data_IF_716574581724
#
_entry.id   IF_716574581724
#
_cell.length_a   1.000
_cell.length_b   1.000
_cell.length_c   1.000
_cell.angle_alpha   90.00
_cell.angle_beta   90.00
_cell.angle_gamma   90.00
#
_symmetry.space_group_name_H-M   'P 1'
#
loop_
_entity.id
_entity.type
_entity.pdbx_description
1 polymer ?
#
# COMPACT_ATOMS: atom_id res chain seq x y z
N UNK A 1 -2.95 -11.81 22.49
CA UNK A 1 -2.71 -10.96 21.54
C UNK A 1 -2.53 -9.04 21.99
N UNK A 2 -1.91 -8.79 22.02
CA UNK A 2 -1.68 -7.08 22.32
C UNK A 2 -2.63 -5.92 21.71
N UNK A 3 -2.58 -5.24 21.88
CA UNK A 3 -3.44 -4.38 21.66
C UNK A 3 -2.86 -4.33 19.89
N UNK A 4 -1.84 -3.28 19.66
CA UNK A 4 -1.52 -3.29 18.47
C UNK A 4 -1.54 -4.68 17.31
N UNK A 5 -1.05 -5.61 17.82
CA UNK A 5 -1.45 -7.19 16.94
C UNK A 5 -3.17 -7.01 16.60
N UNK A 6 -3.99 -7.11 17.58
CA UNK A 6 -5.63 -7.17 17.05
C UNK A 6 -5.42 -6.11 16.19
N UNK A 7 -5.09 -4.98 16.00
CA UNK A 7 -5.84 -3.62 15.15
C UNK A 7 -4.95 -4.30 13.66
N UNK A 8 -3.71 -4.88 13.98
CA UNK A 8 -2.87 -5.13 12.58
C UNK A 8 -3.71 -6.55 12.21
N UNK A 9 -4.81 -7.44 13.30
CA UNK A 9 -5.74 -8.10 12.34
C UNK A 9 -7.02 -7.33 11.83
N UNK A 10 -7.73 -6.51 12.56
CA UNK A 10 -8.65 -5.85 12.10
C UNK A 10 -8.34 -5.64 10.59
N UNK A 11 -7.14 -4.89 10.33
CA UNK A 11 -7.03 -4.00 8.85
C UNK A 11 -7.02 -5.25 8.28
N UNK A 12 -6.16 -6.33 8.21
CA UNK A 12 -6.17 -7.75 7.48
C UNK A 12 -7.81 -7.88 7.06
N UNK A 13 -8.60 -7.97 8.00
CA UNK A 13 -9.71 -8.15 8.09
C UNK A 13 -10.78 -7.23 7.00
N UNK A 14 -10.37 -6.04 7.31
CA UNK A 14 -10.92 -4.97 6.28
C UNK A 14 -10.37 -4.68 4.98
N UNK A 15 -9.12 -5.42 4.69
CA UNK A 15 -8.47 -5.94 3.26
C UNK A 15 -8.90 -6.64 2.41
N UNK A 16 -9.68 -7.86 3.42
CA UNK A 16 -10.08 -8.60 2.70
C UNK A 16 -12.07 -8.46 2.45
N UNK A 17 -12.60 -7.79 2.88
CA UNK A 17 -13.84 -7.09 2.96
C UNK A 17 -13.47 -5.96 1.94
N UNK A 18 -12.36 -5.35 2.01
CA UNK A 18 -12.09 -4.34 0.60
C UNK A 18 -12.15 -5.02 -0.63
N UNK A 19 -11.23 -6.01 -0.31
CA UNK A 19 -11.03 -7.04 -2.21
C UNK A 19 -12.53 -7.64 -2.81
N UNK A 20 -13.69 -7.82 -1.47
CA UNK A 20 -14.56 -8.73 -1.86
C UNK A 20 -15.41 -7.28 -2.28
N UNK A 21 -15.06 -6.10 -1.47
CA UNK A 21 -16.78 -4.97 -2.22
C UNK A 21 -15.99 -4.37 -3.89
N UNK A 22 -14.67 -4.71 -4.07
CA UNK A 22 -14.26 -4.57 -5.16
C UNK A 22 -14.30 -5.17 -6.20
N UNK A 23 -14.21 -6.94 -5.84
CA UNK A 23 -14.09 -7.85 -6.88
C UNK A 23 -15.41 -8.42 -7.47
N UNK A 24 -16.04 -8.92 -5.88
CA UNK A 24 -17.55 -9.18 -6.22
C UNK A 24 -18.39 -8.39 -7.09
N UNK A 25 -18.93 -9.26 -8.29
CA UNK A 25 -19.50 -8.78 -9.31
C UNK A 25 -21.50 -8.32 -8.75
N UNK A 26 -21.50 -7.66 -8.60
CA UNK A 26 -22.54 -7.28 -7.74
C UNK A 26 -24.12 -6.99 -8.64
N UNK A 27 -23.11 -6.54 -9.82
CA UNK A 27 -24.37 -6.17 -10.79
C UNK A 27 -25.00 -7.37 -11.28
N UNK A 28 -24.34 -8.51 -11.27
CA UNK A 28 -24.73 -10.05 -12.12
C UNK A 28 -26.05 -10.68 -11.01
N UNK A 29 -25.57 -10.01 -9.48
CA UNK A 29 -26.61 -10.87 -8.68
C UNK A 29 -28.10 -9.73 -8.41
N UNK A 30 -27.49 -8.77 -9.02
CA UNK A 30 -28.92 -7.41 -9.18
C UNK A 30 -29.01 -6.62 -8.05
N UNK A 31 -27.56 -6.28 -7.27
CA UNK A 31 -27.12 -5.45 -6.58
C UNK A 31 -26.89 -4.26 -7.72
N UNK A 32 -27.06 -3.52 -7.09
CA UNK A 32 -26.83 -1.81 -8.52
C UNK A 32 -26.28 -0.48 -6.94
N UNK A 33 -25.70 -0.38 -7.35
CA UNK A 33 -24.99 0.46 -6.10
C UNK A 33 -25.26 1.78 -6.74
N UNK A 34 -26.51 2.90 -6.15
CA UNK A 34 -26.53 4.15 -6.41
C UNK A 34 -24.88 4.90 -7.05
N UNK A 35 -25.17 6.21 -7.94
CA UNK A 35 -24.47 6.90 -8.33
C UNK A 35 -24.44 8.38 -8.02
N UNK A 36 -23.51 9.01 -7.33
CA UNK A 36 -23.51 10.10 -7.46
C UNK A 36 -23.04 11.40 -8.20
N UNK A 37 -23.92 12.20 -8.76
CA UNK A 37 -23.12 12.88 -9.94
C UNK A 37 -22.83 13.93 -9.35
N UNK A 38 -22.94 14.29 -7.90
CA UNK A 38 -22.41 15.32 -7.22
C UNK A 38 -20.36 15.36 -7.70
N UNK A 39 -19.88 14.15 -7.49
CA UNK A 39 -18.97 13.97 -7.64
C UNK A 39 -18.28 13.25 -8.54
N UNK A 40 -18.59 13.61 -9.64
CA UNK A 40 -18.54 13.13 -11.10
C UNK A 40 -18.56 11.99 -11.23
N UNK A 41 -19.45 11.38 -10.97
CA UNK A 41 -20.60 10.14 -11.26
C UNK A 41 -19.96 8.86 -10.82
N UNK A 42 -19.02 9.15 -9.40
CA UNK A 42 -18.80 7.72 -8.24
C UNK A 42 -19.68 6.86 -7.48
N UNK A 43 -19.82 5.69 -7.95
CA UNK A 43 -20.44 4.96 -7.16
C UNK A 43 -20.37 4.38 -6.09
N UNK A 44 -21.50 4.35 -5.19
CA UNK A 44 -21.41 4.14 -3.94
C UNK A 44 -20.70 3.05 -3.55
N UNK A 45 -20.14 2.28 -4.29
CA UNK A 45 -19.23 0.98 -3.80
C UNK A 45 -17.89 1.43 -3.35
N UNK A 46 -17.37 2.48 -4.61
CA UNK A 46 -16.16 3.09 -4.78
C UNK A 46 -15.60 4.26 -3.70
N UNK A 47 -16.65 4.87 -2.83
CA UNK A 47 -17.01 5.38 -2.12
C UNK A 47 -16.65 4.61 -0.70
N UNK A 48 -17.53 3.95 -0.70
CA UNK A 48 -17.56 2.64 0.64
C UNK A 48 -15.84 2.48 0.61
N UNK A 49 -15.52 1.73 -0.21
CA UNK A 49 -13.89 1.29 -0.93
C UNK A 49 -13.11 2.61 -0.70
N UNK A 50 -12.79 3.64 -0.72
CA UNK A 50 -12.36 5.02 -0.35
C UNK A 50 -12.36 5.37 1.23
N UNK A 51 -13.37 4.88 1.60
CA UNK A 51 -13.19 5.32 3.56
C UNK A 51 -12.86 4.03 3.83
N UNK A 52 -13.16 2.97 3.95
CA UNK A 52 -12.56 1.23 4.20
C UNK A 52 -10.79 2.10 4.14
N UNK A 53 -10.50 1.76 2.82
CA UNK A 53 -9.15 2.01 2.60
C UNK A 53 -8.59 3.27 3.65
N UNK A 54 -8.74 4.62 3.76
CA UNK A 54 -8.46 5.44 4.55
C UNK A 54 -8.64 4.53 5.88
N UNK A 55 -9.61 4.56 6.63
CA UNK A 55 -9.71 3.22 7.90
C UNK A 55 -8.64 2.60 8.40
N UNK A 56 -8.54 1.82 6.65
CA UNK A 56 -7.08 0.49 7.39
C UNK A 56 -6.34 0.80 7.19
N UNK A 57 -5.60 2.02 6.48
CA UNK A 57 -4.33 3.17 6.45
C UNK A 57 -4.00 3.62 7.43
N UNK A 58 -5.09 4.55 8.36
CA UNK A 58 -5.09 4.97 9.42
C UNK A 58 -4.53 4.57 10.46
N UNK A 59 -5.25 3.05 10.49
CA UNK A 59 -5.10 1.84 11.78
C UNK A 59 -3.81 1.51 11.54
N UNK A 60 -2.91 1.36 10.18
CA UNK A 60 -1.73 1.50 10.29
C UNK A 60 -0.95 2.24 10.66
N UNK A 61 -0.46 3.77 10.96
CA UNK A 61 -0.29 4.21 11.74
C UNK A 61 -0.44 4.87 13.08
N UNK A 62 -1.62 4.18 13.60
CA UNK A 62 -1.74 4.10 15.17
C UNK A 62 -1.43 2.68 16.00
N UNK A 63 -1.37 2.05 15.03
CA UNK A 63 -0.72 0.01 15.53
C UNK A 63 0.81 0.55 16.08
N UNK A 64 0.93 0.90 15.01
CA UNK A 64 2.35 1.57 15.11
C UNK A 64 3.31 2.59 16.03
N UNK A 65 2.61 3.32 16.60
CA UNK A 65 3.00 4.63 17.19
C UNK A 65 2.45 3.77 18.55
N UNK A 66 1.51 2.84 18.77
CA UNK A 66 0.96 2.55 20.47
C UNK A 66 2.15 1.30 20.44
N UNK A 67 2.32 0.68 20.02
CA UNK A 67 3.29 -0.83 19.67
C UNK A 67 4.59 0.04 20.38
N UNK A 68 5.11 1.22 19.77
CA UNK A 68 6.36 1.77 20.15
C UNK A 68 5.92 2.28 21.55
N UNK A 69 5.15 3.14 21.94
CA UNK A 69 4.99 3.96 22.99
C UNK A 69 5.13 2.86 24.14
N UNK A 70 3.88 1.84 24.20
CA UNK A 70 4.16 0.48 25.07
C UNK A 70 4.88 -0.22 25.43
N UNK A 71 5.74 -0.03 24.71
CA UNK A 71 6.78 -1.27 24.27
C UNK A 71 6.45 -2.80 24.29
N UNK A 72 4.91 -3.12 23.48
CA UNK A 72 4.65 -3.96 23.32
C UNK A 72 5.21 -4.61 22.00
N UNK A 73 5.97 -4.06 21.26
CA UNK A 73 6.60 -4.88 20.44
C UNK A 73 6.58 -6.78 19.99
N UNK A 74 5.93 -7.48 19.58
CA UNK A 74 6.32 -8.55 19.69
C UNK A 74 6.56 -8.85 17.89
N UNK A 75 7.61 -10.32 18.03
CA UNK A 75 8.54 -10.92 16.39
C UNK A 75 7.10 -11.16 15.38
N UNK A 76 5.51 -12.06 15.50
CA UNK A 76 4.65 -12.27 15.21
C UNK A 76 3.96 -10.83 15.00
N UNK A 77 4.04 -9.39 15.48
CA UNK A 77 3.18 -8.47 15.49
C UNK A 77 4.03 -7.93 14.17
N UNK A 78 5.59 -7.62 14.20
CA UNK A 78 6.13 -7.34 13.34
C UNK A 78 5.79 -7.28 12.04
N UNK A 79 5.79 -9.29 11.76
CA UNK A 79 5.41 -10.45 10.69
C UNK A 79 4.17 -9.87 9.98
N UNK A 80 3.23 -9.89 11.02
CA UNK A 80 1.63 -9.52 10.57
C UNK A 80 1.49 -8.21 10.25
N UNK A 81 2.37 -7.24 11.01
CA UNK A 81 2.10 -5.87 10.01
C UNK A 81 2.69 -5.40 8.48
N UNK A 82 4.00 -5.90 8.49
CA UNK A 82 4.41 -6.43 7.08
C UNK A 82 3.77 -6.92 6.29
N UNK A 83 3.05 -8.16 6.56
CA UNK A 83 2.11 -8.31 5.60
C UNK A 83 0.71 -7.56 5.72
N UNK A 84 0.32 -7.09 6.50
CA UNK A 84 -1.09 -6.34 6.08
C UNK A 84 -1.15 -5.02 5.49
N UNK A 85 0.16 -4.51 5.17
CA UNK A 85 0.70 -2.75 4.95
C UNK A 85 0.45 -3.25 3.45
N UNK A 86 1.49 -4.31 3.07
CA UNK A 86 1.54 -4.87 1.32
C UNK A 86 0.22 -5.21 0.91
N UNK A 87 -0.41 -6.16 1.33
CA UNK A 87 -2.25 -6.86 1.29
C UNK A 87 -3.06 -5.14 0.94
N UNK A 88 -3.02 -4.69 1.91
CA UNK A 88 -3.95 -3.73 2.13
C UNK A 88 -3.53 -2.96 0.08
N UNK A 89 -2.48 -2.29 0.36
CA UNK A 89 -2.14 -1.23 -1.06
C UNK A 89 -2.08 -2.27 -2.08
N UNK A 90 -1.53 -3.35 -2.27
CA UNK A 90 -0.59 -3.94 -3.64
C UNK A 90 -2.35 -4.39 -4.25
N UNK A 91 -3.30 -5.02 -3.54
CA UNK A 91 -4.40 -5.55 -3.53
C UNK A 91 -5.28 -4.82 -4.60
N UNK A 92 -5.30 -3.44 -3.47
CA UNK A 92 -6.33 -2.13 -4.17
C UNK A 92 -5.74 -2.34 -5.59
N UNK A 93 -4.09 -1.83 -5.45
CA UNK A 93 -3.93 -1.08 -7.12
C UNK A 93 -3.55 -2.20 -8.16
N UNK A 94 -3.41 -3.76 -8.02
CA UNK A 94 -3.91 -4.63 -9.08
C UNK A 94 -5.72 -4.44 -9.04
N UNK A 95 -6.24 -4.38 -7.93
CA UNK A 95 -7.73 -4.30 -8.87
C UNK A 95 -7.71 -3.03 -9.46
N UNK A 96 -7.44 -2.27 -9.14
CA UNK A 96 -7.95 -0.98 -10.11
C UNK A 96 -7.27 -0.83 -11.29
N UNK A 97 -5.73 -1.74 -11.40
CA UNK A 97 -5.51 -1.57 -12.68
C UNK A 97 -5.96 -2.48 -13.66
N UNK A 98 -6.70 -3.84 -12.95
CA UNK A 98 -7.88 -4.70 -13.92
C UNK A 98 -9.00 -4.16 -14.05
N UNK A 99 -9.50 -2.91 -13.35
CA UNK A 99 -11.00 -2.16 -14.00
C UNK A 99 -11.21 -1.28 -14.50
N UNK A 100 -9.08 -0.98 -15.39
CA UNK A 100 -8.83 0.16 -16.02
C UNK A 100 -8.83 1.49 -15.20
N UNK A 101 -9.10 1.88 -13.99
CA UNK A 101 -8.73 2.70 -13.27
C UNK A 101 -7.72 3.89 -13.27
N UNK A 102 -6.24 2.71 -13.45
CA UNK A 102 -5.08 2.87 -13.27
C UNK A 102 -4.00 1.97 -14.22
N UNK A 103 -3.00 2.74 -14.62
CA UNK A 103 -2.46 2.27 -15.54
C UNK A 103 -2.08 0.89 -14.57
N UNK A 104 -1.63 -0.49 -15.58
CA UNK A 104 -0.83 -1.88 -14.94
C UNK A 104 0.47 -1.74 -14.51
N UNK A 105 0.93 -1.03 -15.58
CA UNK A 105 2.79 -0.58 -14.30
C UNK A 105 3.00 -0.13 -13.49
N UNK A 106 1.59 0.61 -12.68
CA UNK A 106 1.92 1.12 -11.21
C UNK A 106 1.94 0.38 -10.89
N UNK A 107 1.47 -1.07 -10.35
CA UNK A 107 0.97 -2.06 -9.63
C UNK A 107 2.07 -3.20 -10.16
N UNK A 108 2.88 -3.39 -11.33
CA UNK A 108 3.83 -4.15 -11.03
C UNK A 108 4.89 -3.22 -10.39
N UNK A 109 5.78 -2.00 -10.96
CA UNK A 109 6.68 -1.50 -10.25
C UNK A 109 7.02 -1.48 -8.79
N UNK A 110 5.47 -1.38 -7.95
CA UNK A 110 5.18 -0.93 -6.89
C UNK A 110 5.64 -2.71 -5.89
N UNK A 111 4.76 -3.76 -6.49
CA UNK A 111 5.22 -4.86 -5.94
C UNK A 111 6.56 -5.94 -6.40
N UNK A 112 6.95 -4.97 -7.48
CA UNK A 112 8.32 -5.96 -7.63
C UNK A 112 9.45 -5.35 -6.84
N UNK A 113 9.28 -3.84 -6.70
CA UNK A 113 10.19 -3.38 -5.96
C UNK A 113 10.35 -3.71 -4.58
N UNK A 114 8.98 -4.04 -3.96
CA UNK A 114 8.63 -4.45 -2.61
C UNK A 114 9.25 -6.09 -2.41
N UNK A 115 8.99 -6.50 -3.59
CA UNK A 115 10.11 -8.27 -3.48
C UNK A 115 11.18 -7.52 -2.98
N UNK A 116 11.58 -7.16 -4.10
CA UNK A 116 13.56 -6.62 -3.97
C UNK A 116 14.15 -6.46 -2.99
N UNK A 117 13.05 -5.37 -2.16
CA UNK A 117 13.51 -4.41 -1.08
C UNK A 117 13.10 -5.29 0.05
N UNK A 118 12.34 -6.36 0.15
CA UNK A 118 12.22 -7.37 0.88
C UNK A 118 13.27 -8.30 1.15
N UNK A 119 13.38 -8.56 -0.01
CA UNK A 119 14.51 -10.03 -0.01
C UNK A 119 16.07 -9.59 0.42
N UNK A 120 16.63 -8.40 -0.02
CA UNK A 120 17.59 -7.21 0.85
C UNK A 120 17.44 -6.87 2.10
N UNK A 121 16.18 -6.99 2.88
CA UNK A 121 16.18 -6.90 4.25
C UNK A 121 16.09 -8.14 5.32
N UNK A 122 15.57 -9.19 3.91
CA UNK A 122 15.59 -10.91 4.70
C UNK A 122 17.20 -11.33 4.75
N UNK A 123 17.65 -11.15 3.57
CA UNK A 123 18.96 -11.56 3.07
C UNK A 123 20.13 -10.71 4.61
N UNK A 124 19.71 -9.19 5.08
CA UNK A 124 20.75 -8.96 5.82
C UNK A 124 20.44 -8.86 7.65
N UNK A 125 18.96 -9.61 7.74
CA UNK A 125 18.05 -9.86 8.85
C UNK A 125 18.94 -11.15 9.24
N UNK A 126 19.35 -12.12 7.94
CA UNK A 126 20.05 -13.52 8.09
C UNK A 126 21.41 -13.19 8.56
N UNK A 127 22.41 -12.02 8.57
CA UNK A 127 23.07 -11.68 8.79
C UNK A 127 23.56 -10.70 9.92
N UNK A 128 22.70 -11.36 10.82
CA UNK A 128 22.43 -10.04 12.42
C UNK A 128 21.91 -8.61 11.50
N UNK A 129 22.07 -7.77 10.76
CA UNK A 129 22.20 -6.45 10.27
C UNK A 129 20.40 -5.79 9.85
N UNK A 130 20.02 -5.15 10.22
CA UNK A 130 18.86 -4.29 10.63
C UNK A 130 19.03 -3.36 9.84
N UNK A 131 17.96 -3.16 8.84
CA UNK A 131 17.87 -2.50 6.92
C UNK A 131 17.54 -1.57 7.66
N UNK A 132 17.78 0.37 7.87
CA UNK A 132 17.01 1.44 8.84
C UNK A 132 16.03 1.47 7.21
N UNK A 133 14.87 2.52 7.35
CA UNK A 133 14.14 2.55 6.34
C UNK A 133 14.46 3.70 5.39
N UNK A 134 14.57 3.90 4.73
CA UNK A 134 15.20 5.26 3.71
C UNK A 134 14.05 6.27 3.08
N UNK A 135 14.52 7.64 3.36
CA UNK A 135 13.37 8.66 3.07
C UNK A 135 12.40 8.46 2.27
N UNK A 136 13.60 7.69 0.98
CA UNK A 136 12.42 8.06 -0.40
C UNK A 136 11.69 6.33 -0.41
N UNK A 137 11.70 6.14 1.03
CA UNK A 137 10.78 4.82 1.02
C UNK A 137 9.40 5.07 1.46
N UNK A 138 9.56 5.50 2.64
CA UNK A 138 8.44 6.83 3.56
C UNK A 138 7.78 7.69 2.58
N UNK A 139 8.55 8.32 1.73
CA UNK A 139 7.68 9.44 0.58
C UNK A 139 6.88 8.50 -0.24
N UNK A 140 7.12 7.77 -1.40
CA UNK A 140 6.62 6.18 -2.12
C UNK A 140 5.33 5.93 -1.09
N UNK A 141 5.41 5.85 0.18
CA UNK A 141 4.63 5.23 1.10
C UNK A 141 3.20 6.61 0.97
N UNK A 142 3.69 7.32 1.77
CA UNK A 142 2.85 8.24 1.15
C UNK A 142 2.04 9.10 0.31
N UNK A 143 3.03 8.91 -0.65
CA UNK A 143 2.58 9.61 -2.04
C UNK A 143 1.61 8.28 -2.68
N UNK A 144 1.72 7.13 -2.26
CA UNK A 144 0.93 5.89 -3.38
C UNK A 144 -0.56 5.45 -1.85
N UNK A 145 -0.47 5.80 -1.12
CA UNK A 145 -1.69 5.90 -0.16
C UNK A 145 -2.37 7.36 -0.53
N UNK A 146 -1.85 8.34 -0.88
CA UNK A 146 -2.65 9.24 -1.37
C UNK A 146 -3.54 9.39 -2.82
N UNK A 147 -2.32 9.05 -3.37
CA UNK A 147 -2.95 8.17 -5.36
C UNK A 147 -3.70 7.72 -5.19
N UNK A 148 -4.00 6.25 -4.31
CA UNK A 148 -4.50 5.28 -4.43
C UNK A 148 -5.66 5.40 -3.42
N UNK A 149 -5.69 6.61 -2.58
CA UNK A 149 -7.07 6.97 -2.46
C UNK A 149 -8.12 7.88 -3.31
N UNK A 150 -7.47 8.99 -3.88
CA UNK A 150 -8.15 9.90 -4.67
C UNK A 150 -8.61 8.95 -6.32
N UNK A 151 -7.77 7.81 -6.75
CA UNK A 151 -8.21 7.18 -7.54
C UNK A 151 -9.71 5.95 -6.92
N UNK A 152 -9.34 5.58 -6.06
CA UNK A 152 -10.67 5.21 -4.93
C UNK A 152 -11.94 6.29 -5.11
N UNK A 153 -11.72 7.01 -5.14
CA UNK A 153 -12.62 8.94 -5.18
C UNK A 153 -12.99 8.97 -6.55
N UNK A 154 -12.44 8.39 -7.54
CA UNK A 154 -12.41 8.71 -9.32
C UNK A 154 -11.85 9.99 -9.25
N UNK A 155 -11.08 10.46 -8.89
CA UNK A 155 -10.20 11.78 -8.57
C UNK A 155 -11.50 13.17 -8.67
N UNK A 156 -12.29 12.78 -8.05
CA UNK A 156 -13.33 13.41 -7.76
C UNK A 156 -13.38 15.09 -7.23
N UNK A 157 -12.23 14.90 -6.45
CA UNK A 157 -11.92 16.76 -6.48
C UNK A 157 -11.23 17.77 -7.37
N UNK A 158 -10.43 16.78 -8.47
CA UNK A 158 -9.87 17.22 -9.65
C UNK A 158 -10.63 17.25 -11.02
N UNK A 159 -11.15 16.48 -11.17
CA UNK A 159 -12.08 16.20 -12.26
C UNK A 159 -12.89 17.28 -12.93
N UNK A 160 -13.22 17.77 -12.26
CA UNK A 160 -13.71 19.12 -12.66
C UNK A 160 -12.88 19.99 -13.32
N UNK A 161 -11.37 20.07 -13.17
CA UNK A 161 -10.30 20.90 -13.13
C UNK A 161 -10.00 20.45 -14.33
N UNK A 162 -10.00 18.72 -14.83
CA UNK A 162 -9.44 17.97 -15.97
C UNK A 162 -8.07 17.79 -15.91
N UNK A 163 -7.69 17.71 -14.58
CA UNK A 163 -6.45 17.33 -13.68
C UNK A 163 -6.30 16.12 -13.19
N UNK A 164 -5.40 15.01 -13.64
CA UNK A 164 -5.62 13.64 -13.32
C UNK A 164 -4.37 13.55 -11.95
N UNK A 165 -4.74 13.98 -10.84
CA UNK A 165 -4.41 14.26 -9.72
C UNK A 165 -3.93 12.43 -9.08
N UNK A 166 -4.20 11.85 -9.06
CA UNK A 166 -4.47 10.45 -8.85
C UNK A 166 -3.12 10.16 -9.27
N UNK A 167 -3.17 9.80 -11.00
CA UNK A 167 -2.31 9.43 -12.07
C UNK A 167 -1.25 10.12 -11.66
N UNK A 168 -1.05 11.23 -11.51
CA UNK A 168 0.18 11.78 -11.60
C UNK A 168 0.69 11.86 -10.02
N UNK A 169 0.26 11.63 -8.80
CA UNK A 169 0.80 11.13 -7.74
C UNK A 169 1.55 9.18 -7.52
N UNK A 170 0.30 8.51 -8.35
CA UNK A 170 1.31 7.57 -8.58
C UNK A 170 2.33 7.33 -9.81
N UNK A 171 2.18 7.61 -10.87
CA UNK A 171 3.71 8.14 -11.43
C UNK A 171 4.59 8.39 -10.67
N UNK A 172 4.30 8.96 -9.69
CA UNK A 172 5.41 9.34 -9.24
C UNK A 172 5.79 9.00 -8.12
N UNK A 173 4.86 7.87 -7.47
CA UNK A 173 5.18 6.71 -6.20
C UNK A 173 5.90 5.66 -7.08
N UNK A 174 5.73 5.92 -8.24
CA UNK A 174 6.56 4.61 -9.39
C UNK A 174 7.77 5.05 -9.08
N UNK A 175 8.18 6.42 -9.48
CA UNK A 175 9.63 7.21 -9.42
C UNK A 175 10.56 6.67 -8.83
N UNK A 176 9.80 7.40 -7.11
CA UNK A 176 10.08 7.12 -6.02
C UNK A 176 10.20 5.96 -5.13
N UNK A 177 9.64 4.64 -5.85
CA UNK A 177 10.35 3.29 -5.88
C UNK A 177 10.97 2.81 -6.46
N UNK A 178 11.69 3.23 -7.90
CA UNK A 178 12.47 2.68 -8.45
C UNK A 178 14.11 3.73 -7.60
N UNK A 179 13.89 4.52 -7.04
CA UNK A 179 14.99 5.10 -6.98
C UNK A 179 15.22 4.80 -5.20
N UNK A 180 14.06 4.57 -4.59
CA UNK A 180 14.18 3.88 -3.25
C UNK A 180 14.85 2.05 -3.51
N UNK A 181 14.56 1.37 -4.29
CA UNK A 181 15.06 0.02 -4.79
C UNK A 181 16.50 0.46 -5.05
N UNK A 182 17.18 1.27 -6.47
CA UNK A 182 18.40 1.24 -6.24
C UNK A 182 18.71 1.45 -4.97
N UNK A 183 18.61 2.91 -4.22
CA UNK A 183 19.40 3.50 -2.72
C UNK A 183 19.36 2.07 -1.80
N UNK A 184 18.18 0.91 -2.03
CA UNK A 184 18.37 0.19 -0.90
C UNK A 184 19.48 -1.04 -1.42
N UNK A 185 19.57 -1.01 -2.18
CA UNK A 185 20.82 -1.89 -2.90
C UNK A 185 22.05 -1.94 -3.04
N UNK A 186 22.23 -0.07 -3.43
CA UNK A 186 23.13 0.36 -3.48
C UNK A 186 24.12 0.38 -2.07
N UNK A 187 23.26 0.42 -0.61
CA UNK A 187 23.68 0.45 0.62
C UNK A 187 24.14 -0.78 1.26
N UNK A 188 23.51 -1.77 0.75
CA UNK A 188 23.83 -2.91 0.83
C UNK A 188 24.12 -4.08 0.32
N UNK A 189 24.60 -3.57 -1.05
CA UNK A 189 25.74 -4.47 -2.16
C UNK A 189 27.06 -5.22 -1.41
N UNK A 190 27.48 -4.43 -0.68
CA UNK A 190 28.18 -5.55 0.11
C UNK A 190 28.16 -6.79 1.03
N UNK A 191 26.24 -6.37 1.30
CA UNK A 191 26.15 -7.55 1.88
C UNK A 191 25.57 -8.51 0.98
N UNK A 192 25.03 -8.33 0.15
CA UNK A 192 24.86 -9.25 -0.89
C UNK A 192 25.86 -9.51 -1.73
N UNK A 193 26.87 -9.68 -2.06
CA UNK A 193 27.74 -9.54 -2.75
C UNK A 193 29.43 -9.35 -2.32
N UNK A 194 29.27 -10.22 -0.68
CA UNK A 194 30.62 -10.22 0.01
C UNK A 194 31.79 -10.72 -0.81
N UNK A 195 32.28 -9.16 -0.63
CA UNK A 195 33.97 -9.53 -1.46
C UNK A 195 34.96 -10.71 -0.88
N UNK A 196 34.54 -11.86 -1.79
CA UNK A 196 36.27 -13.37 -1.60
C UNK A 196 36.88 -12.20 -0.77
N UNK A 197 37.04 -12.46 0.33
CA UNK A 197 38.67 -12.62 0.95
C UNK A 197 39.88 -13.30 0.37
N UNK A 198 40.45 -12.24 -0.29
CA UNK A 198 41.85 -13.01 -0.68
C UNK A 198 42.75 -13.70 0.24
#
# INVERSE_FOLDING_TARGET
MNLPTKITVLRLVLTVILIILLCFPFYDVGIQFPTYNVLGGISLQYIIAGVIFIVASLTDFVDGYLARKNNQITDTGKMLDAIADKALVNSVLIILAGQNMISAIIPVIVVLRDIVVNAIKMEAAGKGKVVAAIGSGKLKTATLMVGTTLALFCNAPFEHWGIYVDDILLFVACILSIISAVQYFNINKELIFPKKAK
#
